data_IF_094680712762
#
_entry.id   IF_094680712762
#
_cell.length_a   1.000
_cell.length_b   1.000
_cell.length_c   1.000
_cell.angle_alpha   90.00
_cell.angle_beta   90.00
_cell.angle_gamma   90.00
#
_symmetry.space_group_name_H-M   'P 1'
#
loop_
_entity.id
_entity.type
_entity.pdbx_description
1 polymer ?
#
# COMPACT_ATOMS: atom_id res chain seq x y z
N UNK A 1 -5.42 25.13 12.83
CA UNK A 1 -5.01 24.57 11.83
C UNK A 1 -3.22 24.56 12.12
N UNK A 2 -2.30 24.84 12.60
CA UNK A 2 -0.90 24.28 12.30
C UNK A 2 -0.89 22.95 12.98
N UNK A 3 -1.66 22.25 13.66
CA UNK A 3 -0.85 20.52 14.07
C UNK A 3 -1.08 20.02 12.73
N UNK A 4 -1.96 20.08 12.15
CA UNK A 4 -2.44 18.79 11.05
C UNK A 4 -1.68 19.08 9.57
N UNK A 5 -0.89 20.11 9.74
CA UNK A 5 -0.12 20.10 8.92
C UNK A 5 2.09 19.71 9.31
N UNK A 6 1.56 19.54 10.51
CA UNK A 6 3.15 18.82 11.13
C UNK A 6 2.82 17.12 10.74
N UNK A 7 1.93 16.58 11.11
CA UNK A 7 1.28 15.16 11.30
C UNK A 7 1.14 14.66 9.46
N UNK A 8 0.49 15.37 8.82
CA UNK A 8 -0.02 14.71 7.46
C UNK A 8 1.31 13.83 6.69
N UNK A 9 2.81 14.01 7.06
CA UNK A 9 3.81 13.13 6.30
C UNK A 9 3.53 11.91 6.86
N UNK A 10 3.17 11.67 7.82
CA UNK A 10 2.96 10.26 8.50
C UNK A 10 1.47 9.25 7.96
N UNK A 11 0.92 9.93 8.01
CA UNK A 11 -0.54 9.23 6.79
C UNK A 11 0.03 8.14 5.88
N UNK A 12 0.74 8.54 4.95
CA UNK A 12 0.87 6.56 4.44
C UNK A 12 1.50 5.68 5.09
N UNK A 13 2.22 5.60 6.25
CA UNK A 13 2.70 4.74 6.57
C UNK A 13 1.59 4.36 7.59
N UNK A 14 0.63 5.18 8.09
CA UNK A 14 -0.66 4.81 9.26
C UNK A 14 -1.16 3.93 8.38
N UNK A 15 -1.34 4.07 7.04
CA UNK A 15 -2.33 3.74 5.86
C UNK A 15 -1.87 1.85 5.71
N UNK A 16 -0.61 2.25 5.52
CA UNK A 16 -0.06 0.25 4.96
C UNK A 16 0.24 -0.38 6.29
N UNK A 17 0.31 0.67 7.33
CA UNK A 17 -0.12 -0.56 9.09
C UNK A 17 -1.51 -0.96 9.02
N UNK A 18 -2.20 -0.28 8.82
CA UNK A 18 -3.92 -0.10 8.73
C UNK A 18 -4.16 -1.22 7.78
N UNK A 19 -3.64 -1.60 6.48
CA UNK A 19 -3.83 -2.32 5.29
C UNK A 19 -2.99 -3.65 5.83
N UNK A 20 -2.08 -3.35 6.30
CA UNK A 20 -1.57 -4.85 6.91
C UNK A 20 -2.21 -5.75 8.13
N UNK A 21 -2.90 -4.97 8.74
CA UNK A 21 -3.56 -5.41 9.91
C UNK A 21 -4.27 -5.95 9.93
N UNK A 22 -5.52 -5.12 8.53
CA UNK A 22 -6.45 -5.73 7.72
C UNK A 22 -6.40 -7.17 7.34
N UNK A 23 -5.69 -7.01 6.54
CA UNK A 23 -5.01 -8.71 6.11
C UNK A 23 -4.75 -9.58 6.58
N UNK A 24 -3.86 -9.33 7.86
CA UNK A 24 -3.54 -10.36 9.02
C UNK A 24 -5.07 -10.74 9.34
N UNK A 25 -5.59 -9.95 9.94
CA UNK A 25 -7.08 -10.33 10.51
C UNK A 25 -7.79 -11.21 9.35
N UNK A 26 -7.76 -11.11 8.32
CA UNK A 26 -8.54 -11.65 7.23
C UNK A 26 -8.15 -12.83 7.08
N UNK A 27 -6.68 -13.39 7.11
CA UNK A 27 -5.75 -14.47 6.64
C UNK A 27 -6.13 -15.39 7.89
N UNK A 28 -5.45 -14.55 9.00
CA UNK A 28 -5.62 -15.33 10.91
C UNK A 28 -6.98 -15.98 10.41
N UNK A 29 -7.83 -15.49 10.70
CA UNK A 29 -8.95 -16.30 10.36
C UNK A 29 -9.11 -17.52 9.68
N UNK A 30 -8.63 -17.85 8.36
CA UNK A 30 -8.56 -18.44 7.88
C UNK A 30 -7.90 -19.76 7.37
N UNK A 31 -6.10 -19.28 7.82
CA UNK A 31 -5.04 -19.70 7.80
C UNK A 31 -4.53 -19.95 9.00
N UNK A 32 -4.32 -19.37 10.10
CA UNK A 32 -3.67 -19.03 11.28
C UNK A 32 -2.40 -18.61 11.65
N UNK A 33 -1.57 -19.73 11.75
CA UNK A 33 -0.18 -19.17 12.19
C UNK A 33 0.44 -18.60 10.75
N UNK A 34 0.35 -18.65 9.13
CA UNK A 34 0.74 -19.14 8.27
C UNK A 34 0.14 -17.24 8.05
N UNK A 35 -1.02 -16.51 8.40
CA UNK A 35 -0.45 -14.93 8.27
C UNK A 35 0.47 -14.16 9.46
N UNK A 36 1.18 -14.84 10.00
CA UNK A 36 2.31 -13.78 10.97
C UNK A 36 3.39 -13.01 10.15
N UNK A 37 3.58 -13.76 9.04
CA UNK A 37 4.59 -12.91 7.92
C UNK A 37 4.05 -12.15 7.70
N UNK A 38 2.71 -11.76 7.65
CA UNK A 38 2.25 -10.88 7.08
C UNK A 38 2.15 -9.41 7.88
N UNK A 39 2.21 -9.70 9.25
CA UNK A 39 2.31 -8.79 10.36
C UNK A 39 3.63 -7.99 9.89
N UNK A 40 4.97 -8.81 9.62
CA UNK A 40 6.54 -8.94 9.57
C UNK A 40 6.29 -7.67 8.44
N UNK A 41 5.15 -7.55 7.86
CA UNK A 41 5.50 -6.11 6.43
C UNK A 41 5.22 -4.94 6.90
N UNK A 42 4.38 -5.17 8.40
CA UNK A 42 3.73 -3.45 8.52
C UNK A 42 5.63 -2.60 9.12
N UNK A 43 6.24 -3.62 9.52
CA UNK A 43 7.60 -3.55 10.51
C UNK A 43 8.63 -2.04 9.43
N UNK A 44 8.38 -2.58 8.43
CA UNK A 44 9.31 -1.45 7.70
C UNK A 44 8.70 -0.50 7.49
N UNK A 45 7.01 -0.02 7.62
CA UNK A 45 6.37 1.25 8.23
C UNK A 45 6.16 1.81 9.40
N UNK A 46 6.47 1.19 10.66
CA UNK A 46 6.35 1.46 11.66
C UNK A 46 7.51 1.65 11.94
N UNK A 47 8.98 2.08 11.25
CA UNK A 47 10.58 1.80 11.90
C UNK A 47 10.34 3.04 11.61
N UNK A 48 9.85 3.44 9.88
CA UNK A 48 9.30 4.97 9.55
C UNK A 48 8.63 5.68 10.48
N UNK A 49 7.91 5.88 11.28
CA UNK A 49 7.54 6.45 12.26
C UNK A 49 7.99 6.81 13.33
N UNK A 50 8.98 5.53 13.66
CA UNK A 50 9.37 5.76 15.23
C UNK A 50 11.21 6.23 14.60
N UNK A 51 11.68 6.24 14.05
CA UNK A 51 13.11 6.51 13.24
C UNK A 51 13.24 7.47 11.90
N UNK A 52 13.20 8.24 11.19
CA UNK A 52 12.29 8.01 9.61
C UNK A 52 14.08 8.12 8.98
N UNK A 53 13.64 7.17 8.15
CA UNK A 53 14.94 6.91 7.41
C UNK A 53 14.68 7.10 5.81
N UNK A 54 15.39 7.87 5.17
CA UNK A 54 15.17 8.90 3.50
C UNK A 54 15.48 7.33 3.08
N UNK A 55 16.45 6.87 3.31
CA UNK A 55 17.01 5.60 2.01
C UNK A 55 15.96 4.70 2.02
N UNK A 56 15.62 4.42 3.00
CA UNK A 56 14.51 3.24 3.33
C UNK A 56 12.65 3.69 2.99
N UNK A 57 12.29 4.97 3.22
CA UNK A 57 11.62 5.53 2.73
C UNK A 57 11.14 5.75 1.05
N UNK A 58 12.60 5.98 0.11
CA UNK A 58 12.33 5.82 -0.96
C UNK A 58 12.20 4.32 -1.70
N UNK A 59 13.23 3.35 -1.07
CA UNK A 59 12.48 2.30 -1.65
C UNK A 59 11.58 1.96 -1.26
N UNK A 60 10.96 1.82 -0.19
CA UNK A 60 9.58 1.56 0.30
C UNK A 60 8.05 2.47 -1.05
N UNK A 61 8.91 3.44 -0.96
CA UNK A 61 8.14 4.48 -1.81
C UNK A 61 7.72 3.98 -3.37
N UNK A 62 8.84 3.63 -3.94
CA UNK A 62 9.43 3.12 -5.30
C UNK A 62 8.93 1.60 -5.29
N UNK A 63 9.05 0.73 -4.22
CA UNK A 63 8.16 -0.95 -4.40
C UNK A 63 7.19 -0.58 -4.24
N UNK A 64 6.27 0.22 -3.47
CA UNK A 64 4.66 0.49 -3.46
C UNK A 64 4.49 0.81 -4.99
N UNK A 65 4.83 1.76 -5.38
CA UNK A 65 4.58 2.32 -6.79
C UNK A 65 4.67 1.79 -8.10
N UNK A 66 5.67 0.46 -8.28
CA UNK A 66 5.62 0.06 -8.98
C UNK A 66 5.39 -1.30 -9.04
N UNK A 67 4.54 -1.74 -7.60
CA UNK A 67 3.39 -3.06 -7.48
C UNK A 67 1.85 -2.49 -7.61
N UNK A 68 1.95 -1.38 -7.33
CA UNK A 68 0.24 -0.58 -7.63
C UNK A 68 0.30 -0.43 -9.06
N UNK A 69 1.19 0.03 -9.66
CA UNK A 69 1.22 0.18 -11.27
C UNK A 69 1.13 -1.13 -12.00
N UNK A 70 1.62 -1.74 -11.92
CA UNK A 70 1.22 -2.96 -12.13
C UNK A 70 0.29 -3.53 -11.81
N UNK A 71 -0.64 -3.60 -10.75
CA UNK A 71 -1.98 -4.13 -10.53
C UNK A 71 -3.37 -3.17 -11.50
N UNK A 72 -3.18 -1.79 -11.42
CA UNK A 72 -3.46 -0.85 -12.76
C UNK A 72 -3.37 -1.13 -13.95
N UNK A 73 -2.46 -1.43 -14.40
CA UNK A 73 -2.35 -2.24 -15.35
C UNK A 73 -2.89 -3.78 -15.86
N UNK A 74 -2.67 -4.17 -15.02
CA UNK A 74 -3.45 -5.35 -15.32
C UNK A 74 -4.97 -5.36 -15.49
N UNK A 75 -5.82 -4.55 -14.12
CA UNK A 75 -7.25 -4.48 -14.33
C UNK A 75 -7.33 -3.82 -15.54
N UNK A 76 -6.54 -2.44 -16.21
CA UNK A 76 -6.97 -2.11 -17.26
C UNK A 76 -6.63 -2.71 -18.37
N UNK A 77 -6.09 -4.17 -18.34
CA UNK A 77 -5.94 -4.99 -19.34
C UNK A 77 -6.93 -5.84 -19.74
N UNK A 78 -7.43 -6.05 -18.11
CA UNK A 78 -8.83 -6.62 -18.14
C UNK A 78 -10.01 -5.89 -18.64
N UNK A 79 -9.78 -4.52 -18.48
CA UNK A 79 -11.00 -3.94 -18.56
C UNK A 79 -11.21 -4.01 -20.41
N UNK A 80 -10.11 -3.89 -21.03
CA UNK A 80 -9.74 -3.67 -22.55
C UNK A 80 -10.21 -4.90 -23.00
N UNK A 81 -10.54 -6.37 -22.42
CA UNK A 81 -10.56 -7.85 -22.87
C UNK A 81 -9.61 -8.18 -23.41
N UNK A 82 -7.77 -7.80 -23.19
CA UNK A 82 -6.84 -7.79 -23.64
C UNK A 82 -6.19 -9.57 -22.94
N UNK A 83 -7.46 -9.74 -22.15
CA UNK A 83 -7.22 -11.19 -21.24
C UNK A 83 -8.66 -12.05 -20.81
N UNK A 84 -8.54 -13.16 -20.89
CA UNK A 84 -10.15 -14.20 -21.09
C UNK A 84 -10.39 -13.55 -19.89
N UNK A 85 -11.81 -13.86 -19.87
CA UNK A 85 -12.86 -13.05 -18.88
C UNK A 85 -13.34 -14.36 -17.92
N UNK A 86 -12.61 -14.37 -16.40
CA UNK A 86 -13.01 -15.57 -15.71
C UNK A 86 -14.14 -14.78 -14.48
N UNK A 87 -15.40 -15.80 -14.62
CA UNK A 87 -16.22 -15.41 -13.94
C UNK A 87 -15.92 -14.83 -12.00
N UNK A 88 -14.67 -15.30 -11.84
CA UNK A 88 -14.57 -15.08 -10.71
C UNK A 88 -13.85 -13.27 -10.09
N UNK A 89 -13.36 -12.98 -11.46
CA UNK A 89 -13.01 -11.45 -11.25
C UNK A 89 -14.04 -10.32 -11.17
N UNK A 90 -15.04 -10.20 -11.22
CA UNK A 90 -15.84 -9.32 -11.20
C UNK A 90 -16.19 -8.59 -10.06
N UNK A 91 -15.78 -9.01 -8.74
CA UNK A 91 -15.93 -8.45 -7.31
C UNK A 91 -14.47 -8.08 -7.37
N UNK A 92 -13.37 -8.40 -7.64
CA UNK A 92 -12.35 -7.96 -7.17
C UNK A 92 -11.91 -7.14 -8.05
N UNK A 93 -12.25 -6.69 -8.87
CA UNK A 93 -11.81 -5.60 -10.04
C UNK A 93 -12.77 -4.65 -10.08
N UNK A 94 -13.83 -4.47 -8.89
CA UNK A 94 -14.26 -2.92 -8.46
C UNK A 94 -13.57 -2.87 -6.87
N UNK A 95 -13.54 -3.69 -5.93
CA UNK A 95 -12.85 -3.25 -4.72
C UNK A 95 -10.93 -3.56 -5.06
N UNK A 96 -10.82 -4.37 -5.84
CA UNK A 96 -9.58 -4.25 -6.00
C UNK A 96 -9.02 -3.32 -6.55
N UNK A 97 -9.70 -2.73 -8.12
CA UNK A 97 -9.09 -1.49 -8.45
C UNK A 97 -8.90 -0.15 -7.55
N UNK A 98 -9.82 -0.11 -6.51
CA UNK A 98 -10.09 0.94 -5.59
C UNK A 98 -8.94 0.83 -4.63
N UNK A 99 -9.08 -0.25 -4.43
CA UNK A 99 -7.40 -0.46 -3.03
C UNK A 99 -6.30 0.01 -4.14
N UNK A 100 -5.77 -0.72 -5.29
CA UNK A 100 -4.43 -0.49 -6.09
C UNK A 100 -4.65 0.93 -6.31
N UNK A 101 -5.13 1.79 -6.76
CA UNK A 101 -5.37 3.43 -6.62
C UNK A 101 -4.98 4.08 -5.66
N UNK A 102 -5.59 3.47 -4.33
CA UNK A 102 -5.43 4.10 -3.40
C UNK A 102 -4.28 3.80 -3.02
N UNK A 103 -3.40 2.63 -2.98
CA UNK A 103 -1.97 2.69 -2.83
C UNK A 103 -1.08 3.17 -3.22
N UNK A 104 -1.14 2.96 -4.46
CA UNK A 104 -1.13 4.15 -5.29
C UNK A 104 -0.23 5.42 -4.98
N UNK A 105 -1.13 6.22 -4.51
CA UNK A 105 -1.34 7.27 -4.29
C UNK A 105 -0.71 7.49 -3.06
N UNK A 106 -0.53 6.63 -1.91
CA UNK A 106 -0.07 6.68 -0.62
C UNK A 106 1.27 6.34 -1.05
N UNK A 107 1.74 5.81 -1.95
CA UNK A 107 3.11 5.30 -2.23
C UNK A 107 3.86 6.48 -2.79
N UNK A 108 3.43 7.32 -3.65
CA UNK A 108 3.51 8.59 -4.38
C UNK A 108 3.56 9.51 -3.22
N UNK A 109 2.89 9.68 -2.24
CA UNK A 109 2.88 10.54 -1.15
C UNK A 109 4.59 10.40 -0.36
N UNK A 110 4.82 8.91 -0.18
CA UNK A 110 5.97 8.90 0.58
C UNK A 110 7.24 8.90 -0.44
N UNK A 111 7.23 9.07 -1.48
CA UNK A 111 8.32 9.82 -2.49
C UNK A 111 8.21 11.04 -2.27
N UNK A 112 7.30 11.61 -2.95
CA UNK A 112 6.95 13.25 -1.96
C UNK A 112 7.73 13.91 -1.19
N UNK A 113 7.55 12.88 0.01
CA UNK A 113 8.29 13.48 1.73
C UNK A 113 9.26 13.27 1.46
N UNK A 114 10.19 12.14 0.62
CA UNK A 114 11.26 11.76 0.36
C UNK A 114 12.20 13.38 -0.53
N UNK A 115 11.59 13.74 -1.49
CA UNK A 115 12.00 14.68 -2.12
C UNK A 115 12.15 16.02 -1.22
N UNK A 116 10.95 16.10 -0.94
CA UNK A 116 10.53 17.32 -0.06
C UNK A 116 11.48 18.06 1.34
N UNK A 117 12.05 17.09 1.21
CA UNK A 117 12.82 16.50 2.71
C UNK A 117 12.27 17.27 4.21
N UNK A 118 11.22 16.85 3.85
CA UNK A 118 9.84 16.30 5.13
C UNK A 118 10.41 15.60 6.17
N UNK A 119 11.57 15.27 6.02
CA UNK A 119 12.25 14.43 7.51
C UNK A 119 13.87 14.53 7.07
#
# INVERSE_FOLDING_TARGET
MALFSKYYKYTPYLYFIAVTAYWFTQVNRTEGITAYPILLFSLPFLWQIIKPNRKLNAILGITFVCLSSYLILALLSHALHLVPKSNAFSQYFTYGGLFAVINFIMAVWMIRNTIKKSF
#
